data_IF_119405881487
#
_entry.id   IF_119405881487
#
_cell.length_a   1.000
_cell.length_b   1.000
_cell.length_c   1.000
_cell.angle_alpha   90.00
_cell.angle_beta   90.00
_cell.angle_gamma   90.00
#
_symmetry.space_group_name_H-M   'P 1'
#
loop_
_entity.id
_entity.type
_entity.pdbx_description
1 polymer ?
#
# COMPACT_ATOMS: atom_id res chain seq x y z
N UNK A 1 -4.16 -20.58 5.64
CA UNK A 1 -4.23 -18.97 5.17
C UNK A 1 -3.81 -18.00 5.48
N UNK A 2 -3.89 -16.95 5.25
CA UNK A 2 -3.84 -15.41 5.22
C UNK A 2 -4.22 -14.34 5.19
N UNK A 3 -4.92 -13.69 5.60
CA UNK A 3 -5.41 -12.22 5.82
C UNK A 3 -5.29 -11.01 6.10
N UNK A 4 -4.99 -10.54 4.89
CA UNK A 4 -5.06 -8.72 5.04
C UNK A 4 -6.09 -8.14 5.65
N UNK A 5 -6.02 -7.41 6.75
CA UNK A 5 -7.19 -5.93 7.18
C UNK A 5 -7.12 -5.19 6.48
N UNK A 6 -8.08 -4.80 6.64
CA UNK A 6 -8.47 -3.21 6.41
C UNK A 6 -7.72 -2.18 6.74
N UNK A 7 -6.64 -2.27 7.42
CA UNK A 7 -5.53 -1.70 8.19
C UNK A 7 -4.23 -1.98 7.51
N UNK A 8 -4.16 -3.08 6.75
CA UNK A 8 -2.81 -3.24 5.80
C UNK A 8 -3.08 -2.62 4.53
N UNK A 9 -1.66 -1.98 4.30
CA UNK A 9 -1.09 -1.58 2.87
C UNK A 9 -1.15 -2.58 1.97
N UNK A 10 -0.95 -2.28 0.75
CA UNK A 10 -0.76 -3.81 -0.36
C UNK A 10 -0.09 -3.24 -1.33
N UNK A 11 1.34 -3.19 -1.98
CA UNK A 11 2.06 -3.27 -3.00
C UNK A 11 1.36 -4.18 -3.71
N UNK A 12 0.65 -4.15 -5.12
CA UNK A 12 0.48 -5.44 -6.23
C UNK A 12 1.76 -5.60 -6.88
N UNK A 13 2.66 -4.82 -7.18
CA UNK A 13 4.02 -5.44 -7.73
C UNK A 13 4.62 -6.73 -6.66
N UNK A 14 4.60 -6.46 -5.44
CA UNK A 14 5.34 -7.22 -4.36
C UNK A 14 4.40 -8.32 -4.13
N UNK A 15 3.07 -8.36 -4.20
CA UNK A 15 1.89 -9.74 -4.06
C UNK A 15 2.12 -10.36 -5.08
N UNK A 16 2.34 -9.86 -6.67
CA UNK A 16 2.31 -10.78 -8.24
C UNK A 16 4.04 -10.95 -7.86
N UNK A 17 5.22 -10.94 -7.50
CA UNK A 17 5.78 -11.48 -7.14
C UNK A 17 5.88 -12.51 -5.99
N UNK A 18 5.81 -12.19 -5.10
CA UNK A 18 5.31 -13.04 -3.47
C UNK A 18 4.64 -14.03 -4.37
N UNK A 19 3.14 -13.79 -4.73
CA UNK A 19 2.40 -15.00 -5.07
C UNK A 19 2.70 -16.33 -6.30
N UNK A 20 3.52 -15.44 -7.27
CA UNK A 20 4.54 -16.49 -8.17
C UNK A 20 5.72 -17.42 -7.97
N UNK A 21 6.39 -16.88 -6.70
CA UNK A 21 6.91 -17.54 -5.97
C UNK A 21 6.97 -18.78 -4.75
N UNK A 22 5.34 -18.45 -4.24
CA UNK A 22 4.84 -18.93 -3.74
C UNK A 22 3.44 -19.95 -4.35
N UNK A 23 3.20 -19.85 -5.68
CA UNK A 23 2.58 -20.97 -6.78
C UNK A 23 2.45 -21.96 -6.56
N UNK A 24 3.61 -23.18 -6.17
CA UNK A 24 4.19 -24.69 -6.05
C UNK A 24 2.45 -24.96 -4.61
N UNK A 25 3.10 -24.02 -3.61
CA UNK A 25 2.46 -24.48 -2.31
C UNK A 25 1.07 -23.93 -2.26
N UNK A 26 -0.02 -22.97 -3.38
CA UNK A 26 -1.20 -22.81 -3.37
C UNK A 26 -1.66 -22.10 -2.00
N UNK A 27 -1.02 -21.01 -1.86
CA UNK A 27 -1.45 -20.26 -0.33
C UNK A 27 -2.87 -19.96 -0.70
N UNK A 28 -3.47 -20.24 0.27
CA UNK A 28 -4.79 -19.05 0.30
C UNK A 28 -4.44 -17.83 0.90
N UNK A 29 -4.81 -16.67 0.15
CA UNK A 29 -4.77 -15.16 0.38
C UNK A 29 -6.42 -14.24 0.49
N UNK A 30 -6.37 -14.08 1.92
CA UNK A 30 -7.59 -13.57 1.58
C UNK A 30 -7.70 -11.63 1.62
N UNK A 31 -8.44 -11.20 1.31
CA UNK A 31 -7.94 -9.53 1.52
C UNK A 31 -9.21 -8.84 1.67
N UNK A 32 -9.51 -7.83 2.66
CA UNK A 32 -10.41 -7.01 3.24
C UNK A 32 -10.82 -6.22 2.11
N UNK A 33 -11.98 -5.61 1.49
CA UNK A 33 -11.87 -4.67 0.15
C UNK A 33 -11.60 -3.76 0.61
N UNK A 34 -11.53 -2.94 1.92
CA UNK A 34 -10.76 -2.05 2.24
C UNK A 34 -9.38 -2.04 2.58
N UNK A 35 -8.62 -2.64 2.43
CA UNK A 35 -6.89 -3.09 2.00
C UNK A 35 -6.41 -1.56 1.62
N UNK A 36 -5.58 -0.90 1.76
CA UNK A 36 -5.31 -0.15 1.05
C UNK A 36 -4.43 -0.26 0.12
N UNK A 37 -4.50 0.59 -1.00
CA UNK A 37 -3.22 0.03 -1.77
C UNK A 37 -2.45 1.44 -2.01
N UNK A 38 -1.13 0.97 -1.64
CA UNK A 38 0.46 1.44 -2.18
C UNK A 38 0.60 1.72 -3.35
N UNK A 39 0.90 2.59 -3.91
CA UNK A 39 1.58 3.28 -5.28
C UNK A 39 2.55 3.58 -5.32
N UNK A 40 3.31 3.77 -6.91
CA UNK A 40 4.52 3.97 -6.86
C UNK A 40 4.69 5.21 -6.78
N UNK A 41 3.53 6.55 -6.31
CA UNK A 41 3.22 7.92 -5.96
C UNK A 41 3.59 8.08 -4.71
N UNK A 42 3.43 6.87 -3.77
CA UNK A 42 3.24 6.72 -2.65
C UNK A 42 4.35 6.95 -2.31
N UNK A 43 5.81 5.42 -2.49
CA UNK A 43 6.75 5.27 -2.37
C UNK A 43 7.59 6.43 -2.60
N UNK A 44 7.35 7.32 -3.77
CA UNK A 44 8.46 7.99 -4.62
C UNK A 44 8.41 9.15 -3.50
N UNK A 45 6.96 9.46 -3.24
CA UNK A 45 6.79 10.68 -2.12
C UNK A 45 7.48 10.45 -0.50
N UNK A 46 7.06 9.12 -0.09
CA UNK A 46 7.93 8.42 1.27
C UNK A 46 8.89 8.80 1.23
N UNK A 47 9.83 8.88 0.44
CA UNK A 47 10.81 8.72 0.21
C UNK A 47 11.58 10.47 -0.01
N UNK A 48 11.31 11.01 -0.17
CA UNK A 48 10.83 12.75 -0.47
C UNK A 48 11.23 13.21 1.10
N UNK A 49 10.14 12.40 1.72
CA UNK A 49 9.74 12.93 3.19
C UNK A 49 10.97 12.24 4.20
N UNK A 50 11.48 11.12 3.79
CA UNK A 50 12.46 10.45 4.06
C UNK A 50 13.65 11.32 4.34
N UNK A 51 14.06 11.75 3.25
CA UNK A 51 15.07 12.75 2.77
C UNK A 51 15.53 13.92 3.48
N UNK A 52 13.92 14.32 4.00
CA UNK A 52 14.05 15.57 4.24
C UNK A 52 13.92 15.91 5.80
N UNK A 53 13.49 15.25 6.74
CA UNK A 53 13.09 14.74 7.91
C UNK A 53 14.33 13.50 8.55
N UNK A 54 14.99 12.72 8.07
CA UNK A 54 15.95 11.83 8.37
C UNK A 54 15.09 10.70 9.58
N UNK A 55 13.79 10.67 9.33
CA UNK A 55 12.93 9.48 10.41
C UNK A 55 13.21 7.76 9.99
N UNK A 56 14.31 7.41 9.38
CA UNK A 56 14.75 5.90 8.88
C UNK A 56 13.37 5.34 8.85
N UNK A 57 11.82 5.53 7.61
CA UNK A 57 11.69 4.48 7.65
C UNK A 57 12.21 3.48 6.67
N UNK A 58 11.52 1.92 6.05
CA UNK A 58 11.92 1.38 5.33
C UNK A 58 11.82 1.91 3.43
N UNK A 59 11.18 3.44 3.42
CA UNK A 59 10.87 3.65 2.28
C UNK A 59 9.65 2.75 1.49
N UNK A 60 9.00 2.11 1.48
CA UNK A 60 8.21 1.06 1.12
C UNK A 60 6.89 1.94 0.89
N UNK A 61 6.32 3.52 1.41
CA UNK A 61 5.40 4.36 0.79
C UNK A 61 3.85 4.05 1.92
N UNK A 62 4.15 3.16 3.02
CA UNK A 62 3.41 2.84 4.11
C UNK A 62 2.56 4.28 4.53
N UNK A 63 3.67 5.18 5.24
CA UNK A 63 3.21 6.36 6.11
C UNK A 63 2.22 7.04 5.06
N UNK A 64 3.11 7.07 3.66
CA UNK A 64 2.60 8.09 2.68
C UNK A 64 1.06 7.65 1.97
N UNK A 65 0.97 6.08 2.12
CA UNK A 65 -0.54 5.65 1.98
C UNK A 65 -1.70 5.74 2.69
N UNK A 66 -1.38 5.76 4.35
CA UNK A 66 -1.92 6.34 5.14
C UNK A 66 -2.51 8.10 5.58
N UNK A 67 -1.38 8.46 5.00
CA UNK A 67 -1.64 10.03 5.13
C UNK A 67 -2.46 10.19 3.96
N UNK A 68 -2.20 9.68 2.78
CA UNK A 68 -3.35 10.17 1.60
C UNK A 68 -4.78 9.50 1.77
N UNK A 69 -4.99 8.30 2.64
CA UNK A 69 -6.39 8.07 2.93
C UNK A 69 -6.85 8.69 3.80
N UNK A 70 -5.94 9.38 5.12
CA UNK A 70 -6.58 10.53 5.53
C UNK A 70 -7.26 12.03 5.12
N UNK A 71 -6.45 11.82 4.09
CA UNK A 71 -6.70 13.37 2.95
C UNK A 71 -7.49 12.92 1.99
N UNK A 72 -8.83 11.74 2.29
CA UNK A 72 -10.08 11.42 0.92
C UNK A 72 -9.51 10.82 -0.24
N UNK A 73 -8.22 10.82 -0.30
CA UNK A 73 -7.96 10.04 -1.78
C UNK A 73 -7.53 8.45 -2.00
N UNK A 74 -8.66 8.09 -1.81
CA UNK A 74 -8.79 6.49 -1.86
C UNK A 74 -8.31 5.32 -2.80
N UNK A 75 -7.93 4.55 -2.61
CA UNK A 75 -7.76 3.52 -3.29
C UNK A 75 -7.33 2.09 -2.19
N UNK A 76 -8.43 1.26 -3.21
CA UNK A 76 -8.67 -0.01 -2.00
C UNK A 76 -8.54 -1.26 -2.88
N UNK A 77 -8.19 -2.36 -2.17
CA UNK A 77 -8.17 -3.47 -2.96
C UNK A 77 -9.67 -3.50 -3.55
N UNK A 78 -10.50 -3.51 -3.21
CA UNK A 78 -11.74 -3.56 -4.44
C UNK A 78 -11.99 -2.93 -5.37
N UNK A 79 -11.57 -1.83 -5.19
CA UNK A 79 -10.99 -0.81 -6.94
C UNK A 79 -10.49 -1.64 -7.98
N UNK A 80 -9.76 -2.92 -7.64
CA UNK A 80 -8.51 -3.42 -8.17
C UNK A 80 -9.61 -4.43 -9.40
N UNK A 81 -10.79 -4.62 -8.60
CA UNK A 81 -11.75 -5.30 -9.77
C UNK A 81 -11.95 -5.02 -11.03
N UNK A 82 -12.19 -3.42 -11.14
CA UNK A 82 -12.41 -2.88 -12.12
C UNK A 82 -11.32 -1.73 -12.78
N UNK A 83 -11.04 -2.26 -14.29
CA UNK A 83 -9.67 -1.95 -14.48
C UNK A 83 -9.75 -0.18 -14.69
N UNK A 84 -11.04 0.65 -14.91
CA UNK A 84 -10.98 2.00 -15.31
C UNK A 84 -11.25 2.46 -13.89
N UNK A 85 -10.94 1.91 -13.32
CA UNK A 85 -11.23 2.58 -11.29
C UNK A 85 -9.94 2.33 -11.23
N UNK A 86 -8.72 1.75 -11.76
CA UNK A 86 -6.99 2.06 -11.40
C UNK A 86 -6.56 2.73 -11.79
N UNK A 87 -6.85 3.57 -12.96
CA UNK A 87 -6.55 4.41 -14.16
C UNK A 87 -7.27 5.42 -13.32
N UNK A 88 -8.17 5.90 -12.85
CA UNK A 88 -9.08 6.96 -12.23
C UNK A 88 -8.05 7.35 -10.74
N UNK A 89 -7.90 6.45 -10.28
CA UNK A 89 -7.00 6.21 -8.84
C UNK A 89 -5.88 6.47 -8.84
N UNK A 90 -5.14 6.07 -9.83
CA UNK A 90 -3.96 6.38 -10.01
C UNK A 90 -3.90 8.16 -10.36
N UNK A 91 -4.41 8.63 -11.62
CA UNK A 91 -4.46 9.77 -11.91
C UNK A 91 -5.06 10.86 -10.86
N UNK A 92 -6.02 10.50 -9.50
CA UNK A 92 -6.24 11.13 -8.83
C UNK A 92 -5.00 11.25 -7.68
N UNK A 93 -4.44 10.21 -7.61
CA UNK A 93 -3.16 10.12 -6.46
C UNK A 93 -2.13 10.47 -7.14
N UNK A 94 -1.88 10.49 -7.94
CA UNK A 94 -0.50 11.67 -9.20
C UNK A 94 -0.86 13.05 -8.99
N UNK A 95 -2.26 13.45 -9.33
CA UNK A 95 -2.45 14.75 -9.00
C UNK A 95 -1.90 15.15 -7.78
N UNK A 96 -2.51 14.54 -6.47
CA UNK A 96 -2.58 15.21 -5.05
C UNK A 96 -1.12 15.31 -5.33
N UNK A 97 -0.12 14.09 -5.20
CA UNK A 97 1.53 14.42 -4.74
C UNK A 97 1.74 15.79 -5.88
N UNK A 98 1.75 15.68 -7.02
CA UNK A 98 2.12 16.45 -7.93
C UNK A 98 1.62 17.92 -6.87
N UNK A 99 0.77 18.29 -6.40
CA UNK A 99 -0.17 19.47 -5.57
C UNK A 99 0.93 19.42 -4.61
N UNK A 100 1.59 18.53 -4.04
CA UNK A 100 1.71 18.66 -2.63
C UNK A 100 3.43 19.00 -3.31
N UNK A 101 3.65 18.52 -3.97
CA UNK A 101 5.27 18.48 -4.38
C UNK A 101 5.72 20.23 -5.49
N UNK A 102 4.72 20.45 -5.69
CA UNK A 102 4.89 21.79 -6.21
C UNK A 102 4.87 22.99 -5.71
N UNK A 103 4.34 22.86 -4.43
CA UNK A 103 4.70 23.79 -3.17
C UNK A 103 6.15 23.72 -2.66
N UNK A 104 6.92 22.71 -2.75
CA UNK A 104 8.66 22.40 -2.26
C UNK A 104 10.02 23.11 -3.42
N UNK A 105 10.52 23.56 -2.78
CA UNK A 105 11.72 23.73 -3.09
C UNK A 105 12.15 22.77 -4.43
N UNK A 106 12.56 23.65 -5.63
CA UNK A 106 13.04 23.18 -6.99
C UNK A 106 13.84 21.73 -6.30
N UNK A 107 14.80 21.22 -6.10
CA UNK A 107 15.68 20.64 -5.55
C UNK A 107 15.21 19.44 -5.17
N UNK A 108 13.54 19.49 -4.41
CA UNK A 108 13.10 18.29 -3.90
C UNK A 108 11.87 17.78 -4.81
N UNK A 109 11.45 18.79 -5.87
CA UNK A 109 10.94 18.45 -7.08
C UNK A 109 11.64 17.79 -7.96
N UNK A 110 12.39 17.74 -8.05
CA UNK A 110 13.60 17.01 -9.24
C UNK A 110 13.70 15.78 -8.73
N UNK A 111 13.75 15.59 -7.09
CA UNK A 111 14.66 14.12 -6.43
C UNK A 111 13.41 13.90 -6.39
N UNK A 112 11.98 14.45 -6.25
CA UNK A 112 10.68 13.35 -6.59
C UNK A 112 10.57 12.77 -7.72
N UNK A 113 10.98 13.63 -8.77
CA UNK A 113 11.18 13.13 -10.58
C UNK A 113 11.94 12.15 -10.27
N UNK A 114 12.75 12.28 -10.29
CA UNK A 114 13.96 11.22 -10.23
C UNK A 114 13.55 10.19 -9.36
N UNK A 115 12.83 9.58 -8.57
CA UNK A 115 12.57 8.85 -7.65
C UNK A 115 11.58 7.81 -8.87
N UNK A 116 10.73 8.48 -9.11
CA UNK A 116 9.41 8.28 -10.03
C UNK A 116 10.19 7.25 -11.42
N UNK A 117 11.45 7.81 -11.71
CA UNK A 117 11.52 7.22 -12.82
C UNK A 117 12.07 5.96 -12.35
N UNK A 118 12.29 5.47 -11.60
CA UNK A 118 12.64 4.18 -10.73
C UNK A 118 11.47 3.23 -11.02
N UNK A 119 10.26 3.29 -11.32
CA UNK A 119 9.09 2.68 -11.60
C UNK A 119 8.38 2.92 -12.77
N UNK A 120 7.83 2.05 -13.12
CA UNK A 120 7.01 1.57 -14.01
C UNK A 120 5.95 1.68 -13.64
N UNK A 121 4.92 2.59 -14.18
CA UNK A 121 3.40 2.62 -14.37
C UNK A 121 2.57 1.73 -14.64
N UNK A 122 3.17 1.30 -15.96
CA UNK A 122 2.13 0.06 -17.05
C UNK A 122 2.58 -1.06 -16.27
N UNK A 123 3.64 -1.25 -15.72
CA UNK A 123 3.61 -2.75 -15.24
C UNK A 123 3.07 -2.81 -13.58
N UNK A 124 2.76 -1.27 -12.75
CA UNK A 124 2.34 -1.19 -11.48
C UNK A 124 0.78 -1.54 -12.26
N UNK A 125 0.05 -0.98 -13.30
CA UNK A 125 -1.06 -1.35 -13.72
C UNK A 125 -1.22 -2.87 -13.97
N UNK A 126 -0.32 -3.47 -14.70
CA UNK A 126 -0.49 -4.71 -15.17
C UNK A 126 -0.24 -5.51 -13.73
N UNK A 127 0.53 -5.84 -12.83
CA UNK A 127 0.20 -5.95 -11.68
C UNK A 127 -1.03 -5.73 -10.73
N UNK A 128 -1.57 -4.81 -10.78
CA UNK A 128 -2.84 -4.33 -10.04
C UNK A 128 -4.22 -5.88 -10.26
N UNK A 129 -3.88 -6.04 -12.31
CA UNK A 129 -4.77 -6.50 -12.86
C UNK A 129 -4.12 -8.15 -12.77
N UNK A 130 -3.11 -8.63 -12.68
CA UNK A 130 -2.70 -9.81 -12.10
C UNK A 130 -2.90 -10.21 -10.71
N UNK A 131 -2.88 -9.44 -9.98
CA UNK A 131 -2.76 -10.23 -8.34
C UNK A 131 -4.19 -10.65 -7.63
N UNK A 132 -4.91 -10.54 -8.75
CA UNK A 132 -6.59 -10.51 -8.46
C UNK A 132 -6.65 -11.73 -8.72
N UNK A 133 -5.48 -13.46 -9.03
CA UNK A 133 -5.53 -14.43 -9.07
C UNK A 133 -5.05 -14.86 -8.03
N UNK A 134 -4.74 -14.16 -7.44
CA UNK A 134 -3.50 -14.57 -5.61
C UNK A 134 -4.64 -14.37 -4.74
N UNK A 135 -5.12 -13.61 -4.87
CA UNK A 135 -6.65 -13.39 -3.52
C UNK A 135 -8.43 -13.78 -3.63
N UNK A 136 -8.62 -13.71 -2.56
CA UNK A 136 -9.85 -13.22 -2.63
C UNK A 136 -10.41 -12.55 -1.55
N UNK A 137 -11.53 -11.42 -1.95
CA UNK A 137 -12.09 -10.66 -1.00
C UNK A 137 -13.01 -10.88 -0.68
N UNK A 138 -12.59 -10.78 1.34
CA UNK A 138 -13.29 -11.48 1.92
C UNK A 138 -13.55 -10.58 3.41
N UNK A 139 -14.62 -10.36 3.97
CA UNK A 139 -14.27 -9.99 5.43
C UNK A 139 -14.25 -11.30 6.74
N UNK A 140 -13.89 -10.79 7.67
CA UNK A 140 -12.83 -11.30 9.02
C UNK A 140 -14.35 -11.95 9.13
N UNK A 141 -15.30 -11.63 9.40
CA UNK A 141 -16.90 -11.99 9.48
C UNK A 141 -17.41 -13.24 9.10
N UNK A 142 -16.76 -12.97 8.01
CA UNK A 142 -16.89 -14.28 6.76
C UNK A 142 -16.14 -15.54 7.08
N UNK A 143 -14.90 -15.00 7.52
CA UNK A 143 -13.66 -16.10 7.87
C UNK A 143 -13.74 -16.94 8.92
N UNK A 144 -14.71 -16.18 9.92
CA UNK A 144 -15.10 -16.75 11.43
C UNK A 144 -16.06 -17.54 11.49
N UNK A 145 -16.97 -18.13 10.26
CA UNK A 145 -17.29 -18.90 10.34
C UNK A 145 -16.83 -20.25 9.41
N UNK A 146 -15.53 -20.61 9.33
CA UNK A 146 -15.04 -21.31 8.62
C UNK A 146 -13.53 -21.61 9.46
N UNK A 147 -12.95 -20.64 10.01
CA UNK A 147 -12.06 -21.15 10.98
C UNK A 147 -12.27 -21.07 12.21
N UNK A 148 -11.41 -22.01 12.88
CA UNK A 148 -11.84 -21.68 14.37
C UNK A 148 -10.65 -21.14 15.29
N UNK A 149 -9.75 -21.10 14.81
CA UNK A 149 -8.14 -20.25 15.39
C UNK A 149 -8.03 -19.08 14.40
N UNK A 150 -7.48 -17.92 15.09
CA UNK A 150 -6.71 -16.81 14.32
C UNK A 150 -6.24 -16.23 14.92
N UNK A 151 -4.66 -16.10 14.31
CA UNK A 151 -3.69 -15.62 15.04
C UNK A 151 -3.45 -13.75 14.36
N UNK A 152 -3.64 -12.93 15.43
CA UNK A 152 -3.51 -11.55 14.42
C UNK A 152 -1.94 -11.16 14.48
N UNK A 153 -1.61 -10.30 13.97
CA UNK A 153 0.08 -10.18 13.38
C UNK A 153 0.33 -9.01 13.45
N UNK A 154 0.70 -8.10 14.26
CA UNK A 154 0.78 -6.32 13.80
C UNK A 154 2.25 -6.13 13.07
N UNK A 155 2.54 -5.11 12.27
CA UNK A 155 4.31 -5.02 11.75
C UNK A 155 4.94 -4.27 13.17
N UNK A 156 4.84 -4.01 14.19
CA UNK A 156 5.32 -4.01 15.39
C UNK A 156 4.12 -3.97 16.81
N UNK A 157 5.52 -4.36 17.63
CA UNK A 157 4.90 -4.98 19.35
C UNK A 157 4.08 -3.75 19.91
N UNK A 158 3.51 -3.92 21.03
CA UNK A 158 2.71 -2.75 21.83
C UNK A 158 3.37 -1.78 22.39
N UNK A 159 4.99 -1.99 22.59
CA UNK A 159 5.74 -1.18 22.72
C UNK A 159 6.20 0.23 21.98
N UNK A 160 5.85 0.22 20.57
CA UNK A 160 5.95 0.77 19.23
C UNK A 160 4.18 1.38 19.24
N UNK A 161 3.40 1.39 19.74
CA UNK A 161 2.24 1.67 19.46
C UNK A 161 1.83 2.78 19.87
N UNK A 162 1.00 3.35 18.86
CA UNK A 162 1.09 5.11 19.63
C UNK A 162 0.24 5.63 20.97
N UNK A 163 -0.38 4.56 21.25
CA UNK A 163 -1.73 4.69 22.72
C UNK A 163 -0.59 4.58 23.41
N UNK A 164 -0.31 3.14 23.32
CA UNK A 164 0.20 1.98 24.37
C UNK A 164 1.40 1.68 24.70
N UNK A 165 2.45 2.33 23.54
CA UNK A 165 3.84 2.22 23.56
C UNK A 165 4.38 3.47 24.26
N UNK A 166 5.77 3.23 24.79
CA UNK A 166 6.42 4.19 25.33
C UNK A 166 6.70 5.37 24.23
N UNK A 167 6.22 6.80 24.81
CA UNK A 167 6.75 8.08 24.38
C UNK A 167 7.85 8.82 25.07
N UNK A 168 8.37 9.83 24.65
CA UNK A 168 8.53 9.90 22.89
C UNK A 168 9.67 9.06 22.06
N UNK A 169 8.73 8.34 20.99
CA UNK A 169 9.76 7.26 19.82
C UNK A 169 10.16 8.20 18.78
#
# INVERSE_FOLDING_TARGET
PTYYSAHTTLFPPAILQEGNYLKAYQPKLYVHPLAKITTIYDIAYNRVVEKQQGHGSCGLGFGATIARDRDEVYFYANDLQFPWVIQQRLQSIQNFYQSKIAQQPQAVQEYYADELQHYDEAYFIESCLNIKSFYEIAQLAQLADTYQHFIFEGSQGILLDTQHGFHPH
#
